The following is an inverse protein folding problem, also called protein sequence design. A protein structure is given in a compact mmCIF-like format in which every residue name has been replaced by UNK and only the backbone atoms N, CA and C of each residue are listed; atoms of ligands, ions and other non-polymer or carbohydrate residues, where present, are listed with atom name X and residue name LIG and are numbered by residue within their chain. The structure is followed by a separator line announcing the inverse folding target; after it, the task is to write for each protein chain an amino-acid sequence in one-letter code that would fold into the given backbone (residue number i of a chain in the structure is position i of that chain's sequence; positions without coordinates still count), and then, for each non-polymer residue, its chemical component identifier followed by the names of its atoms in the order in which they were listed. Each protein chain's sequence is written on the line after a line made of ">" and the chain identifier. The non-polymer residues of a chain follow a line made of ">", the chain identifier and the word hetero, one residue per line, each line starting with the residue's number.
data_IF_762305234383
#
_entry.id   IF_762305234383
#
_cell.length_a   1.000
_cell.length_b   1.000
_cell.length_c   1.000
_cell.angle_alpha   90.00
_cell.angle_beta   90.00
_cell.angle_gamma   90.00
#
_symmetry.space_group_name_H-M   'P 1'
#
loop_
_entity.id
_entity.type
_entity.pdbx_description
1 polymer ?
#
# COMPACT_ATOMS: atom_id res chain seq x y z
N UNK A 1 -52.03 -51.06 -47.42
CA UNK A 1 -52.05 -52.30 -46.47
C UNK A 1 -51.21 -52.05 -45.47
N UNK A 2 -51.53 -51.53 -44.24
CA UNK A 2 -52.12 -51.43 -42.95
C UNK A 2 -51.27 -52.22 -41.96
N UNK A 3 -51.13 -52.15 -40.85
CA UNK A 3 -51.96 -50.92 -40.19
C UNK A 3 -51.46 -50.67 -38.48
N UNK A 4 -52.10 -49.21 -37.84
CA UNK A 4 -52.14 -49.12 -36.46
C UNK A 4 -51.38 -49.23 -35.37
N UNK A 5 -51.15 -48.49 -34.54
CA UNK A 5 -51.17 -48.00 -33.25
C UNK A 5 -49.69 -46.78 -32.47
N UNK A 6 -50.71 -45.78 -32.02
CA UNK A 6 -51.04 -45.05 -31.41
C UNK A 6 -50.67 -45.29 -30.11
N UNK A 7 -50.28 -44.67 -29.26
CA UNK A 7 -50.19 -44.44 -27.99
C UNK A 7 -50.51 -43.07 -27.64
N UNK A 8 -51.37 -42.71 -26.77
CA UNK A 8 -51.83 -41.49 -25.88
C UNK A 8 -50.86 -40.48 -25.26
N UNK A 9 -51.52 -39.32 -25.36
CA UNK A 9 -50.79 -38.29 -24.53
C UNK A 9 -51.25 -38.12 -23.30
N UNK A 10 -51.10 -37.43 -21.82
CA UNK A 10 -51.98 -36.87 -20.53
C UNK A 10 -50.30 -36.41 -20.00
N UNK A 11 -50.40 -34.71 -20.28
CA UNK A 11 -51.21 -33.91 -19.80
C UNK A 11 -51.72 -33.71 -18.21
N UNK A 12 -50.61 -33.12 -17.18
CA UNK A 12 -50.55 -33.11 -15.79
C UNK A 12 -50.08 -31.43 -15.88
N UNK A 13 -50.95 -30.69 -15.86
CA UNK A 13 -50.98 -28.97 -15.72
C UNK A 13 -50.76 -29.17 -13.87
N UNK A 14 -49.95 -28.06 -13.89
CA UNK A 14 -50.02 -26.75 -12.47
C UNK A 14 -49.68 -27.31 -11.16
N UNK A 15 -48.63 -26.67 -10.87
CA UNK A 15 -48.40 -25.72 -9.69
C UNK A 15 -47.52 -24.43 -9.34
N UNK A 16 -48.17 -23.48 -9.48
CA UNK A 16 -47.36 -22.41 -8.99
C UNK A 16 -47.91 -22.05 -7.30
N UNK A 17 -47.60 -21.76 -6.63
CA UNK A 17 -47.76 -21.31 -5.64
C UNK A 17 -47.80 -19.87 -5.70
N UNK A 18 -49.09 -19.35 -5.17
CA UNK A 18 -49.54 -17.86 -5.36
C UNK A 18 -49.00 -16.87 -4.24
N UNK A 19 -49.05 -15.38 -5.40
CA UNK A 19 -48.69 -14.64 -4.41
C UNK A 19 -49.68 -14.22 -3.36
N UNK A 20 -48.63 -13.96 -1.83
CA UNK A 20 -48.91 -13.90 -1.02
C UNK A 20 -49.10 -12.35 -0.89
N UNK A 21 -49.87 -11.75 -0.96
CA UNK A 21 -50.69 -10.23 -0.62
C UNK A 21 -50.49 -10.06 0.64
N UNK A 22 -49.54 -9.37 1.34
CA UNK A 22 -49.36 -9.04 2.63
C UNK A 22 -49.65 -7.24 2.48
N UNK A 23 -50.78 -6.73 3.25
CA UNK A 23 -50.88 -5.60 3.03
C UNK A 23 -50.70 -5.40 4.11
N UNK A 24 -50.00 -4.59 4.67
CA UNK A 24 -49.61 -3.85 6.36
C UNK A 24 -49.57 -2.58 6.62
N UNK A 25 -50.03 -1.44 5.74
CA UNK A 25 -49.84 -0.32 6.63
C UNK A 25 -50.96 0.14 7.59
N UNK A 26 -49.71 0.72 8.71
CA UNK A 26 -49.65 1.38 9.54
C UNK A 26 -49.12 2.44 9.80
N UNK A 27 -49.73 3.77 10.10
CA UNK A 27 -48.88 4.99 9.91
C UNK A 27 -48.75 5.40 11.49
N UNK A 28 -47.41 5.53 11.80
CA UNK A 28 -47.70 6.80 12.78
C UNK A 28 -46.52 6.97 13.01
N UNK A 29 -45.22 7.95 12.59
CA UNK A 29 -45.52 9.48 12.58
C UNK A 29 -44.62 9.98 13.92
N UNK A 30 -43.79 10.93 14.08
CA UNK A 30 -43.21 11.65 14.82
C UNK A 30 -42.08 11.21 16.03
N UNK A 31 -40.83 11.99 15.12
CA UNK A 31 -39.74 12.52 15.88
C UNK A 31 -39.15 13.54 15.43
N UNK A 32 -39.50 14.85 15.15
CA UNK A 32 -38.78 15.60 14.62
C UNK A 32 -37.64 15.98 15.83
N UNK A 33 -36.70 15.56 15.68
CA UNK A 33 -35.24 15.83 16.59
C UNK A 33 -34.13 16.65 15.81
N UNK A 34 -34.67 18.10 15.74
CA UNK A 34 -33.64 19.20 15.12
C UNK A 34 -32.69 18.96 16.25
N UNK A 35 -31.39 18.56 15.86
CA UNK A 35 -30.51 18.54 16.85
C UNK A 35 -29.34 20.26 16.19
N UNK A 36 -29.79 20.92 15.54
CA UNK A 36 -28.81 22.19 15.81
C UNK A 36 -28.32 22.57 16.67
N UNK A 37 -26.75 22.41 16.96
CA UNK A 37 -26.06 23.19 18.37
C UNK A 37 -24.83 23.25 17.20
N UNK A 38 -25.25 24.31 16.50
CA UNK A 38 -24.11 25.68 16.66
C UNK A 38 -23.18 25.58 17.89
N UNK A 39 -22.26 25.35 17.61
CA UNK A 39 -20.89 25.33 18.57
C UNK A 39 -20.45 26.75 18.00
N UNK A 40 -20.82 28.23 18.36
CA UNK A 40 -20.00 29.38 18.19
C UNK A 40 -18.86 29.74 19.46
N UNK A 41 -17.90 29.33 18.75
CA UNK A 41 -16.24 30.01 19.79
C UNK A 41 -16.32 31.07 19.35
N UNK A 42 -16.54 31.94 20.15
CA UNK A 42 -15.96 33.36 20.20
C UNK A 42 -14.80 33.17 20.73
N UNK A 43 -13.53 33.02 19.46
CA UNK A 43 -12.23 33.48 19.37
C UNK A 43 -12.49 35.08 19.66
N UNK A 44 -12.19 35.94 20.67
CA UNK A 44 -11.38 36.67 20.85
C UNK A 44 -10.16 36.97 20.26
N UNK A 45 -10.52 38.02 19.14
CA UNK A 45 -9.50 38.70 18.20
C UNK A 45 -8.33 39.83 19.05
N UNK A 46 -7.28 38.93 18.91
CA UNK A 46 -6.04 39.53 19.68
C UNK A 46 -5.59 40.99 18.62
N UNK A 47 -5.62 41.50 19.07
CA UNK A 47 -4.99 42.83 18.39
C UNK A 47 -3.61 42.59 17.66
N UNK A 48 -3.22 42.90 16.45
CA UNK A 48 -2.05 43.06 15.75
C UNK A 48 -1.06 43.69 16.59
N UNK A 49 -0.13 43.02 17.02
CA UNK A 49 1.51 43.89 17.80
C UNK A 49 2.28 44.49 16.39
N UNK A 50 2.54 45.41 16.35
CA UNK A 50 3.38 46.22 15.12
C UNK A 50 5.11 45.67 15.44
N UNK A 51 5.33 45.25 14.69
CA UNK A 51 6.94 44.97 13.79
C UNK A 51 7.63 46.25 14.12
N UNK A 52 9.19 46.04 14.67
CA UNK A 52 9.87 47.04 14.19
C UNK A 52 10.73 46.90 13.27
N UNK A 53 10.91 48.19 12.37
CA UNK A 53 12.07 48.14 11.24
C UNK A 53 13.34 48.33 11.41
N UNK A 54 14.40 47.98 10.83
CA UNK A 54 15.88 48.03 10.48
C UNK A 54 16.35 48.93 11.46
N UNK A 55 17.55 48.79 11.92
CA UNK A 55 18.43 49.71 12.38
C UNK A 55 19.27 49.46 11.39
N UNK A 56 20.10 50.67 10.49
CA UNK A 56 21.56 50.57 10.14
C UNK A 56 22.01 51.47 10.91
N UNK A 57 23.43 50.76 11.71
CA UNK A 57 24.86 51.23 11.49
C UNK A 57 26.02 50.65 11.28
N UNK A 58 26.76 51.04 10.57
CA UNK A 58 27.95 50.65 9.66
C UNK A 58 29.28 50.41 10.77
N UNK A 59 30.23 49.31 9.97
CA UNK A 59 31.63 49.55 10.19
C UNK A 59 32.39 49.58 11.04
N UNK A 60 32.85 49.04 11.86
CA UNK A 60 34.65 49.13 12.55
C UNK A 60 35.20 47.47 11.76
N UNK A 61 36.62 47.29 11.89
CA UNK A 61 37.52 46.40 11.02
C UNK A 61 37.67 45.01 12.44
N UNK A 62 38.07 43.97 11.51
CA UNK A 62 38.24 42.87 12.29
C UNK A 62 39.77 42.58 12.74
N UNK A 63 38.90 41.54 13.96
CA UNK A 63 39.86 41.29 15.02
C UNK A 63 40.96 39.96 14.66
N UNK A 64 42.21 40.54 15.34
CA UNK A 64 43.09 39.54 14.55
C UNK A 64 43.03 37.99 15.54
N UNK A 65 43.47 36.66 14.76
CA UNK A 65 43.13 35.35 15.44
C UNK A 65 44.89 35.41 16.04
N UNK A 66 44.80 34.74 17.25
CA UNK A 66 46.30 34.65 17.60
C UNK A 66 46.79 32.85 16.96
N UNK A 67 48.09 33.40 16.65
CA UNK A 67 49.00 32.33 16.12
C UNK A 67 49.52 31.29 17.00
N UNK A 68 49.30 30.09 17.37
CA UNK A 68 50.22 29.52 18.17
C UNK A 68 50.75 28.09 17.93
N UNK A 69 51.94 28.44 16.76
CA UNK A 69 53.10 27.59 17.06
C UNK A 69 53.11 25.78 16.22
N UNK A 70 53.82 26.08 15.89
CA UNK A 70 54.88 24.31 15.73
C UNK A 70 55.30 24.23 16.62
N UNK A 71 55.64 22.97 17.14
CA UNK A 71 57.21 22.22 17.43
C UNK A 71 57.42 21.42 15.89
N UNK A 72 58.35 21.45 15.15
CA UNK A 72 59.33 20.77 14.10
C UNK A 72 60.31 19.48 15.15
N UNK A 73 60.01 18.82 15.48
CA UNK A 73 60.74 17.73 16.26
C UNK A 73 60.98 16.24 14.57
N UNK A 74 62.36 16.47 14.13
CA UNK A 74 62.57 15.60 12.96
C UNK A 74 63.87 14.85 13.76
N UNK A 75 63.16 13.31 14.02
CA UNK A 75 64.06 12.50 13.89
C UNK A 75 64.21 11.58 12.30
N UNK A 76 65.03 10.99 12.27
CA UNK A 76 65.42 10.23 10.27
C UNK A 76 65.50 8.81 10.97
N UNK A 77 65.10 8.06 9.84
CA UNK A 77 65.28 6.84 9.21
C UNK A 77 64.63 5.61 9.62
N UNK A 78 63.74 5.03 8.93
CA UNK A 78 63.95 3.59 8.09
C UNK A 78 63.10 3.47 7.04
N UNK A 79 63.02 3.54 6.01
CA UNK A 79 62.29 2.88 5.15
C UNK A 79 62.25 1.52 5.31
N UNK A 80 61.09 0.99 5.70
CA UNK A 80 60.77 -0.53 5.57
C UNK A 80 60.02 -0.49 4.13
N UNK A 81 60.34 -0.85 3.31
CA UNK A 81 59.81 -1.65 1.71
C UNK A 81 59.20 -2.68 2.26
N UNK A 82 58.14 -3.01 2.83
CA UNK A 82 56.98 -4.09 3.41
C UNK A 82 56.78 -4.20 1.44
N UNK A 83 56.97 -4.91 1.06
CA UNK A 83 56.07 -5.73 -0.38
C UNK A 83 54.74 -6.11 0.06
N UNK A 84 53.93 -5.49 -0.35
CA UNK A 84 52.64 -5.67 -0.65
C UNK A 84 52.84 -7.27 -1.44
N UNK A 85 51.98 -8.01 -0.87
CA UNK A 85 51.75 -9.55 -2.01
C UNK A 85 50.40 -8.59 -2.29
N UNK A 86 50.20 -8.69 -3.93
CA UNK A 86 49.07 -8.49 -4.53
C UNK A 86 48.12 -9.67 -3.81
N UNK A 87 47.06 -9.26 -3.32
CA UNK A 87 45.99 -9.60 -2.80
C UNK A 87 45.12 -9.36 -4.52
N UNK A 88 45.03 -11.08 -4.67
CA UNK A 88 43.66 -11.30 -5.89
C UNK A 88 43.01 -10.32 -6.03
N UNK A 89 42.33 -9.79 -7.10
CA UNK A 89 41.33 -9.01 -6.91
C UNK A 89 39.85 -10.15 -5.86
N UNK A 90 39.20 -9.62 -4.96
CA UNK A 90 38.09 -11.01 -4.78
C UNK A 90 37.08 -11.31 -6.27
N UNK A 91 36.68 -11.98 -6.32
CA UNK A 91 36.15 -12.84 -7.92
C UNK A 91 35.36 -11.57 -8.11
N UNK A 92 35.21 -11.08 -8.98
CA UNK A 92 34.14 -10.29 -9.37
C UNK A 92 32.83 -10.79 -9.32
N UNK A 93 32.32 -9.55 -8.08
CA UNK A 93 30.71 -9.87 -8.07
C UNK A 93 30.16 -9.56 -9.35
N UNK A 94 29.59 -10.74 -9.86
CA UNK A 94 29.26 -10.55 -11.53
C UNK A 94 28.43 -9.39 -11.58
N UNK A 95 28.93 -8.24 -12.75
CA UNK A 95 28.39 -7.77 -13.21
C UNK A 95 26.90 -7.51 -12.92
N UNK A 96 26.43 -6.29 -12.61
CA UNK A 96 24.45 -5.61 -12.43
C UNK A 96 24.45 -5.62 -14.08
N UNK A 97 24.41 -6.96 -14.44
CA UNK A 97 23.68 -7.25 -15.55
C UNK A 97 22.63 -7.38 -14.78
N UNK A 98 20.91 -7.05 -15.06
CA UNK A 98 19.70 -7.26 -14.56
C UNK A 98 19.64 -8.49 -14.62
N UNK A 99 19.82 -9.37 -13.21
CA UNK A 99 19.79 -10.79 -13.06
C UNK A 99 18.42 -11.04 -13.81
N UNK A 100 18.23 -11.92 -14.74
CA UNK A 100 16.74 -12.58 -15.25
C UNK A 100 16.69 -13.35 -14.08
N UNK A 101 15.67 -13.03 -13.65
CA UNK A 101 15.34 -14.29 -12.32
C UNK A 101 14.45 -15.12 -12.97
N UNK A 102 14.97 -15.17 -14.08
CA UNK A 102 13.44 -16.33 -14.96
C UNK A 102 13.63 -17.37 -14.58
N UNK A 103 14.88 -17.38 -13.82
CA UNK A 103 15.22 -19.31 -13.33
C UNK A 103 14.57 -19.29 -11.83
N UNK A 104 14.21 -18.66 -10.91
CA UNK A 104 13.68 -18.63 -9.76
C UNK A 104 12.25 -18.78 -9.41
N UNK A 105 11.95 -19.84 -9.45
CA UNK A 105 10.60 -20.64 -9.07
C UNK A 105 10.31 -20.63 -7.37
N UNK A 106 9.31 -19.51 -7.25
CA UNK A 106 8.50 -19.78 -5.80
C UNK A 106 7.57 -20.20 -5.86
N UNK A 107 7.11 -21.73 -5.11
CA UNK A 107 6.14 -22.34 -4.18
C UNK A 107 5.61 -21.23 -3.20
N UNK A 108 3.96 -21.68 -3.21
CA UNK A 108 2.95 -21.01 -2.06
C UNK A 108 3.46 -21.03 -0.95
N UNK A 109 3.70 -20.15 0.43
CA UNK A 109 3.47 -19.31 0.45
C UNK A 109 4.22 -18.14 -0.48
N UNK A 110 5.21 -18.35 -0.46
CA UNK A 110 6.36 -17.51 -1.65
C UNK A 110 6.15 -16.68 -2.20
N UNK A 111 6.59 -15.69 -2.48
CA UNK A 111 7.01 -14.81 -3.75
C UNK A 111 7.88 -14.25 -4.00
N UNK A 112 9.09 -14.12 -5.12
CA UNK A 112 9.39 -13.76 -6.39
C UNK A 112 9.53 -12.25 -5.37
N UNK A 113 10.93 -11.78 -4.97
CA UNK A 113 11.78 -10.87 -4.43
C UNK A 113 11.28 -9.92 -5.37
N UNK A 114 11.14 -8.40 -4.94
CA UNK A 114 10.96 -7.16 -5.91
C UNK A 114 12.04 -7.05 -6.66
N UNK A 115 11.54 -6.33 -8.15
CA UNK A 115 12.20 -5.65 -9.08
C UNK A 115 13.21 -4.63 -8.65
N UNK A 116 14.50 -5.06 -8.76
CA UNK A 116 15.84 -4.22 -7.94
C UNK A 116 16.56 -4.77 -6.80
N UNK A 117 16.00 -5.66 -6.10
CA UNK A 117 16.70 -6.53 -4.96
C UNK A 117 17.21 -8.00 -5.79
N UNK A 118 18.68 -8.41 -4.86
CA UNK A 118 18.72 -10.07 -5.37
C UNK A 118 17.17 -10.45 -5.15
N UNK A 119 17.98 -11.92 -6.72
CA UNK A 119 16.91 -13.14 -7.05
C UNK A 119 16.23 -14.03 -5.72
N UNK A 120 15.09 -14.11 -5.05
CA UNK A 120 14.93 -15.17 -4.18
C UNK A 120 13.50 -15.38 -4.20
N UNK A 121 13.58 -16.02 -3.18
CA UNK A 121 11.95 -16.25 -2.23
C UNK A 121 11.43 -15.21 -1.29
N UNK A 122 10.74 -15.03 -1.24
CA UNK A 122 10.27 -14.13 0.52
C UNK A 122 8.67 -14.11 0.91
N UNK A 123 8.63 -14.19 1.68
CA UNK A 123 6.83 -14.09 2.25
C UNK A 123 6.39 -12.72 2.25
N UNK A 124 5.35 -12.82 1.19
CA UNK A 124 4.75 -11.39 1.78
C UNK A 124 3.54 -11.68 2.37
N UNK A 125 3.86 -10.12 3.18
CA UNK A 125 1.94 -9.91 3.32
C UNK A 125 0.94 -9.56 2.85
N UNK A 126 0.18 -10.38 2.63
CA UNK A 126 -1.06 -10.15 2.27
C UNK A 126 -2.56 -9.24 2.72
N UNK A 127 -3.16 -8.42 1.58
CA UNK A 127 -4.44 -7.70 2.33
C UNK A 127 -5.45 -8.36 1.05
N UNK A 128 -6.60 -8.46 1.30
CA UNK A 128 -7.95 -7.79 0.32
C UNK A 128 -8.27 -7.13 0.83
N UNK A 129 -9.01 -6.37 -0.18
CA UNK A 129 -9.79 -4.79 0.01
C UNK A 129 -10.73 -5.41 -1.36
N UNK A 130 -11.64 -4.60 -0.56
CA UNK A 130 -13.29 -4.58 -1.67
C UNK A 130 -13.17 -3.08 -1.90
N UNK A 131 -12.98 -2.94 -3.23
CA UNK A 131 -12.64 -1.58 -4.04
C UNK A 131 -15.10 -1.25 -4.67
N UNK A 132 -14.70 0.12 -4.08
CA UNK A 132 -16.83 0.76 -4.74
C UNK A 132 -16.69 0.33 -6.26
N UNK A 133 -16.15 -0.67 -7.15
CA UNK A 133 -16.12 -0.24 -8.30
C UNK A 133 -15.88 -1.42 -8.74
N UNK A 134 -16.70 -1.78 -10.14
CA UNK A 134 -16.43 -2.94 -10.75
C UNK A 134 -15.26 -3.45 -11.73
N UNK A 135 -15.06 -4.70 -11.98
CA UNK A 135 -13.92 -4.90 -12.37
C UNK A 135 -13.08 -4.55 -13.43
N UNK A 136 -14.14 -4.63 -14.25
CA UNK A 136 -13.86 -3.86 -15.62
C UNK A 136 -13.24 -1.95 -15.71
N UNK A 137 -13.63 -1.85 -14.69
CA UNK A 137 -13.19 -0.37 -14.45
C UNK A 137 -12.07 -0.04 -13.61
N UNK A 138 -11.73 -1.41 -12.48
CA UNK A 138 -10.02 -1.40 -11.98
C UNK A 138 -8.86 -2.34 -12.86
N UNK A 139 -8.93 -2.88 -14.12
CA UNK A 139 -8.53 -3.32 -14.60
C UNK A 139 -7.30 -2.59 -15.16
N UNK A 140 -7.89 -1.08 -15.88
CA UNK A 140 -7.07 -0.16 -17.05
C UNK A 140 -6.53 0.59 -15.82
N UNK A 141 -6.76 0.53 -14.42
CA UNK A 141 -5.70 1.39 -13.07
C UNK A 141 -5.10 0.44 -12.14
N UNK A 142 -4.78 -0.61 -12.65
CA UNK A 142 -3.76 -1.21 -11.68
C UNK A 142 -2.84 -0.84 -11.02
N UNK A 143 -1.78 -0.05 -12.30
CA UNK A 143 -0.65 0.63 -12.35
C UNK A 143 -1.01 1.76 -11.04
N UNK A 144 -1.48 2.58 -11.22
CA UNK A 144 -2.81 3.89 -10.23
C UNK A 144 -2.76 3.24 -8.90
N UNK A 145 -3.28 2.17 -8.93
CA UNK A 145 -4.07 1.33 -7.43
C UNK A 145 -2.40 0.94 -5.88
N UNK A 146 -1.37 0.15 -7.04
CA UNK A 146 -0.50 -0.53 -6.84
C UNK A 146 0.75 1.11 -6.46
N UNK A 147 0.34 2.29 -7.03
CA UNK A 147 1.26 3.50 -6.69
C UNK A 147 0.56 4.06 -5.21
N UNK A 148 -0.62 3.94 -5.31
CA UNK A 148 -1.57 4.53 -4.13
C UNK A 148 -1.42 3.88 -2.67
N UNK A 149 -1.23 1.79 -3.08
CA UNK A 149 -1.39 1.41 -1.80
C UNK A 149 0.45 1.63 -1.49
N UNK A 150 1.08 1.62 -2.35
CA UNK A 150 3.18 2.00 -1.99
C UNK A 150 3.56 3.18 -1.49
N UNK A 151 2.63 4.12 -1.96
CA UNK A 151 2.69 5.45 -0.78
C UNK A 151 1.87 5.33 0.67
N UNK A 152 1.22 4.82 0.58
CA UNK A 152 0.34 4.75 1.79
C UNK A 152 0.84 3.54 2.64
N UNK A 153 1.83 2.52 1.93
CA UNK A 153 2.66 1.76 3.02
C UNK A 153 3.87 2.05 3.63
N UNK A 154 4.26 3.05 2.79
CA UNK A 154 5.81 3.37 2.16
C UNK A 154 6.56 2.28 1.92
N UNK A 155 5.77 1.55 1.09
CA UNK A 155 6.47 0.65 0.06
C UNK A 155 7.06 1.45 -1.16
N UNK A 156 7.91 0.67 -1.98
CA UNK A 156 8.03 1.41 -3.46
C UNK A 156 6.89 0.50 -4.38
N UNK A 157 6.50 0.74 -5.55
CA UNK A 157 5.40 0.23 -6.23
C UNK A 157 5.75 -1.44 -6.73
N UNK A 158 7.50 -1.26 -6.88
CA UNK A 158 7.62 -2.78 -6.81
C UNK A 158 7.58 -3.69 -6.24
N UNK A 159 7.44 -3.50 -4.60
CA UNK A 159 6.88 -4.16 -3.52
C UNK A 159 5.64 -4.35 -3.27
N UNK A 160 4.81 -3.94 -4.75
CA UNK A 160 3.17 -3.89 -4.07
C UNK A 160 2.90 -5.25 -5.47
N UNK A 161 1.96 -6.04 -5.29
CA UNK A 161 1.34 -7.55 -6.91
C UNK A 161 -0.14 -7.19 -6.32
N UNK A 162 -0.52 -6.78 -7.72
CA UNK A 162 -2.04 -7.15 -7.59
C UNK A 162 -2.18 -8.88 -8.02
N UNK A 163 -2.31 -9.78 -7.28
CA UNK A 163 -2.32 -11.38 -7.21
C UNK A 163 -3.69 -11.65 -8.20
N UNK A 164 -4.85 -10.91 -7.45
CA UNK A 164 -5.79 -10.79 -8.53
C UNK A 164 -6.73 -10.12 -8.15
N UNK A 165 -7.94 -10.00 -8.63
CA UNK A 165 -8.81 -8.87 -8.72
C UNK A 165 -10.19 -9.76 -9.37
N UNK A 166 -11.66 -9.69 -8.96
CA UNK A 166 -12.86 -10.32 -9.32
C UNK A 166 -14.00 -9.51 -8.51
N UNK A 167 -15.16 -9.93 -8.85
CA UNK A 167 -16.16 -9.21 -8.61
C UNK A 167 -16.49 -9.61 -7.09
N UNK A 168 -16.92 -9.11 -5.84
CA UNK A 168 -17.24 -9.20 -4.99
C UNK A 168 -18.19 -10.62 -4.07
N UNK A 169 -18.48 -11.26 -3.75
CA UNK A 169 -19.23 -12.48 -3.24
C UNK A 169 -20.71 -11.41 -2.89
N UNK A 170 -20.11 -10.24 -2.27
CA UNK A 170 -21.46 -9.38 -1.59
C UNK A 170 -22.50 -8.62 -2.47
N UNK A 171 -21.75 -8.26 -3.51
CA UNK A 171 -21.68 -6.89 -4.90
C UNK A 171 -21.09 -6.93 -6.24
N UNK A 172 -21.96 -7.48 -6.85
CA UNK A 172 -21.19 -7.39 -8.21
C UNK A 172 -20.42 -6.64 -8.97
N UNK A 173 -20.79 -5.03 -8.14
CA UNK A 173 -21.12 -3.62 -8.91
C UNK A 173 -19.26 -3.13 -7.74
N UNK A 174 -18.54 -4.24 -6.93
CA UNK A 174 -17.34 -3.76 -5.79
C UNK A 174 -16.27 -4.85 -6.66
N UNK A 175 -15.13 -4.99 -6.39
CA UNK A 175 -14.30 -5.75 -6.79
C UNK A 175 -13.45 -6.10 -5.48
N UNK A 176 -13.02 -7.46 -5.51
CA UNK A 176 -12.12 -7.92 -4.28
C UNK A 176 -10.95 -7.84 -4.96
N UNK A 177 -9.86 -7.13 -4.62
CA UNK A 177 -8.78 -7.63 -5.00
C UNK A 177 -7.67 -8.51 -3.87
N UNK A 178 -7.11 -8.85 -4.25
CA UNK A 178 -5.84 -9.99 -3.65
C UNK A 178 -4.51 -9.21 -4.12
N UNK A 179 -3.69 -8.64 -3.05
CA UNK A 179 -2.37 -8.04 -2.56
C UNK A 179 -1.30 -8.69 -2.16
N UNK A 180 -0.19 -8.66 -2.39
CA UNK A 180 1.19 -9.38 -1.95
C UNK A 180 1.64 -8.19 -1.83
N UNK A 181 1.93 -7.83 -0.36
CA UNK A 181 3.00 -6.74 -0.47
C UNK A 181 4.47 -7.11 0.04
N UNK A 182 5.37 -7.43 -0.79
CA UNK A 182 6.56 -7.71 -0.89
C UNK A 182 7.43 -6.90 0.02
N UNK A 183 8.43 -7.98 0.87
CA UNK A 183 9.38 -6.82 1.57
C UNK A 183 10.65 -7.09 0.91
N UNK A 184 11.80 -6.43 1.25
CA UNK A 184 13.08 -6.14 0.79
C UNK A 184 14.02 -7.30 1.46
N UNK A 185 13.79 -7.96 2.49
CA UNK A 185 14.46 -8.96 3.56
C UNK A 185 13.34 -10.09 3.45
N UNK A 186 13.42 -11.54 4.00
CA UNK A 186 12.92 -12.57 3.87
C UNK A 186 11.72 -12.16 4.17
N UNK A 187 11.00 -11.27 5.23
CA UNK A 187 9.84 -11.20 5.73
C UNK A 187 9.91 -9.76 6.14
N UNK A 188 8.50 -8.80 6.45
CA UNK A 188 8.77 -7.80 6.88
C UNK A 188 8.87 -8.61 8.80
N UNK A 189 9.65 -7.28 9.44
CA UNK A 189 9.35 -7.40 10.86
C UNK A 189 8.09 -7.13 11.55
N UNK A 190 7.82 -8.02 12.39
CA UNK A 190 6.85 -7.43 13.47
C UNK A 190 5.70 -6.19 13.60
N UNK A 191 6.91 -5.39 13.64
CA UNK A 191 6.83 -3.60 13.93
C UNK A 191 6.34 -3.33 12.30
N UNK A 192 7.21 -3.56 11.12
CA UNK A 192 6.29 -2.84 9.89
C UNK A 192 4.95 -3.46 10.03
N UNK A 193 5.26 -4.84 9.85
CA UNK A 193 3.88 -5.64 9.32
C UNK A 193 2.91 -4.75 10.53
N UNK A 194 2.97 -4.65 11.56
CA UNK A 194 1.97 -3.72 12.26
C UNK A 194 1.27 -2.81 11.99
N UNK A 195 2.58 -2.16 11.59
CA UNK A 195 2.07 -0.13 11.26
C UNK A 195 1.63 -0.17 9.50
N UNK A 196 1.65 -1.37 8.64
CA UNK A 196 1.59 -1.63 7.44
C UNK A 196 -0.63 -1.92 7.65
N UNK A 197 -0.81 -3.07 8.81
CA UNK A 197 -1.76 -3.77 9.01
C UNK A 197 -2.67 -2.36 9.64
N UNK A 198 -2.12 -1.89 10.37
CA UNK A 198 -3.26 -0.72 10.75
C UNK A 198 -3.63 0.84 10.12
N UNK A 199 -2.57 0.78 8.96
CA UNK A 199 -2.80 1.87 8.14
C UNK A 199 -3.96 1.09 6.99
N UNK A 200 -3.87 0.06 6.90
CA UNK A 200 -4.98 -0.61 6.00
C UNK A 200 -6.38 -0.25 6.66
N UNK A 201 -6.68 -0.89 7.94
CA UNK A 201 -7.18 -1.24 8.88
C UNK A 201 -7.86 0.50 9.40
N UNK A 202 -7.20 0.89 9.45
CA UNK A 202 -7.77 2.67 9.86
C UNK A 202 -7.59 3.79 8.96
N UNK A 203 -8.10 3.41 7.85
CA UNK A 203 -8.17 3.42 6.21
C UNK A 203 -7.16 5.05 6.21
N UNK A 204 -5.62 4.67 6.17
CA UNK A 204 -4.74 5.68 6.34
C UNK A 204 -3.59 5.42 4.38
N UNK A 205 -4.15 4.26 3.89
CA UNK A 205 -3.55 3.92 2.50
C UNK A 205 -4.75 4.91 1.75
N UNK A 206 -3.74 5.74 1.26
CA UNK A 206 -4.67 7.27 0.48
C UNK A 206 -5.35 6.66 -0.88
N UNK A 207 -5.97 5.51 -1.42
CA UNK A 207 -7.10 5.48 -2.50
C UNK A 207 -7.78 6.01 -2.62
N UNK A 208 -7.68 6.43 -3.86
CA UNK A 208 -8.95 7.88 -4.47
C UNK A 208 -9.68 7.60 -4.82
N UNK A 209 -10.85 7.74 -3.70
CA UNK A 209 -12.32 7.17 -3.75
C UNK A 209 -13.14 7.88 -4.91
N UNK A 210 -12.33 8.68 -6.19
CA UNK A 210 -13.33 9.04 -7.13
C UNK A 210 -12.82 8.23 -8.16
N UNK A 211 -11.69 7.38 -8.04
CA UNK A 211 -11.41 6.43 -9.19
C UNK A 211 -11.47 4.85 -8.91
N UNK A 212 -11.44 4.81 -7.54
CA UNK A 212 -11.66 3.22 -6.90
C UNK A 212 -12.86 3.26 -6.09
N UNK A 213 -13.81 4.20 -5.74
CA UNK A 213 -14.54 4.06 -4.61
C UNK A 213 -14.27 4.16 -3.62
N UNK A 214 -14.77 3.96 -2.36
CA UNK A 214 -14.72 3.79 -1.21
C UNK A 214 -13.93 2.26 -1.06
N UNK A 215 -13.18 2.33 -0.40
CA UNK A 215 -12.81 0.51 0.32
C UNK A 215 -12.55 -0.58 1.64
N UNK A 216 -13.30 -1.12 1.70
CA UNK A 216 -13.08 -1.89 2.80
C UNK A 216 -12.10 -3.19 2.91
N UNK A 217 -11.32 -3.10 4.09
CA UNK A 217 -10.65 -4.10 4.47
C UNK A 217 -11.29 -5.60 4.40
N UNK A 218 -10.32 -6.48 3.97
CA UNK A 218 -11.42 -8.00 4.28
C UNK A 218 -10.74 -8.75 4.60
N UNK A 219 -9.44 -8.83 4.42
CA UNK A 219 -8.43 -9.49 4.81
C UNK A 219 -7.23 -9.09 4.92
N UNK A 220 -6.47 -9.49 6.20
CA UNK A 220 -4.91 -8.60 6.31
C UNK A 220 -4.34 -10.16 6.72
N UNK A 221 -3.25 -10.73 6.33
CA UNK A 221 -2.42 -11.94 6.86
C UNK A 221 -1.20 -11.44 6.86
N UNK A 222 -0.37 -11.69 7.89
CA UNK A 222 1.08 -11.49 7.63
C UNK A 222 1.16 -12.58 8.59
N UNK A 223 2.20 -13.41 7.60
CA UNK A 223 2.63 -14.85 7.85
C UNK A 223 3.74 -15.05 9.24
N UNK A 224 4.38 -13.90 9.69
CA UNK A 224 5.25 -13.65 10.53
C UNK A 224 4.76 -14.42 11.75
N UNK A 225 5.61 -15.21 12.01
CA UNK A 225 5.34 -16.30 13.39
C UNK A 225 4.43 -17.73 12.83
#
# INVERSE_FOLDING_TARGET
>A
MGSYGRGDGHGVLDKFPSLGTSRSTSIVAYFFGHWSRTHHHHFAALAPAPSPQPQHIAALAPVPSPEAQRPIIGHPGHKHHRKRPHASPPPSLSSSERQDCSRTTCSAPLTSTPIGSPCGCVYPMQIQLDLGVAPFQLFPRIDELEIEIAAGTFLKQSQVRIMGAGSSLQDPEKTTVTIDLVPLGQKFDRTSALLISNRFLQKKVPIKSSIFGDYDVTYVHYPGE
#
